data_IF_655754814092
#
_entry.id   IF_655754814092
#
_cell.length_a   1.000
_cell.length_b   1.000
_cell.length_c   1.000
_cell.angle_alpha   90.00
_cell.angle_beta   90.00
_cell.angle_gamma   90.00
#
_symmetry.space_group_name_H-M   'P 1'
#
loop_
_entity.id
_entity.type
_entity.pdbx_description
1 polymer ?
#
# COMPACT_ATOMS: atom_id res chain seq x y z
N UNK A 1 -7.03 -2.11 14.60
CA UNK A 1 -6.60 -2.61 15.65
C UNK A 1 -6.92 -2.24 17.20
N UNK A 2 -8.09 -3.15 17.86
CA UNK A 2 -8.14 -2.59 18.78
C UNK A 2 -7.02 -2.41 19.93
N UNK A 3 -7.47 -1.34 21.56
CA UNK A 3 -6.46 -1.22 22.58
C UNK A 3 -6.22 -2.75 23.01
N UNK A 4 -6.76 -3.65 23.19
CA UNK A 4 -6.55 -5.29 23.59
C UNK A 4 -5.43 -5.93 22.62
N UNK A 5 -5.40 -5.76 21.29
CA UNK A 5 -4.18 -5.96 20.64
C UNK A 5 -2.72 -5.13 20.92
N UNK A 6 -2.69 -3.99 21.14
CA UNK A 6 -1.31 -3.17 21.52
C UNK A 6 -0.97 -3.88 22.49
N UNK A 7 -1.93 -4.24 24.21
CA UNK A 7 -1.42 -4.30 24.92
C UNK A 7 -1.14 -5.79 24.95
N UNK A 8 -1.13 -6.50 24.33
CA UNK A 8 -0.74 -7.76 24.20
C UNK A 8 0.53 -7.91 23.28
N UNK A 9 1.00 -7.24 22.76
CA UNK A 9 2.42 -7.25 22.05
C UNK A 9 3.27 -6.06 22.78
N UNK A 10 2.82 -5.35 23.64
CA UNK A 10 3.99 -4.34 23.89
C UNK A 10 4.80 -5.52 24.86
N UNK A 11 6.13 -5.21 25.08
CA UNK A 11 7.30 -5.72 26.32
C UNK A 11 6.67 -4.93 27.28
N UNK A 12 7.49 -4.72 28.20
CA UNK A 12 7.31 -3.84 29.87
C UNK A 12 7.67 -2.12 29.05
N UNK A 13 6.73 -1.32 29.87
CA UNK A 13 6.88 -0.42 29.34
C UNK A 13 8.22 0.25 29.73
N UNK A 14 8.45 1.64 29.68
CA UNK A 14 9.66 2.35 29.40
C UNK A 14 10.08 3.61 30.36
N UNK A 15 9.20 3.27 31.50
CA UNK A 15 8.32 4.30 32.29
C UNK A 15 9.44 4.90 33.40
N UNK A 16 10.81 3.96 33.76
CA UNK A 16 11.74 3.97 34.35
C UNK A 16 13.20 4.19 33.62
N UNK A 17 13.04 4.01 32.34
CA UNK A 17 14.24 4.50 31.57
C UNK A 17 14.31 6.06 31.34
N UNK A 18 15.98 6.34 31.78
CA UNK A 18 15.68 7.80 32.00
C UNK A 18 16.17 8.41 30.05
N UNK A 19 16.15 9.72 29.99
CA UNK A 19 16.07 10.20 28.94
C UNK A 19 17.62 10.40 28.46
N UNK A 20 18.63 10.25 29.66
CA UNK A 20 20.24 10.32 29.20
C UNK A 20 20.81 8.17 29.00
N UNK A 21 19.51 7.73 29.29
CA UNK A 21 19.82 6.65 28.85
C UNK A 21 19.34 5.96 27.44
N UNK A 22 18.77 6.80 27.13
CA UNK A 22 18.63 6.69 25.32
C UNK A 22 19.68 6.77 24.79
N UNK A 23 19.99 6.56 23.97
CA UNK A 23 21.32 7.08 22.92
C UNK A 23 21.11 7.08 21.44
N UNK A 24 20.69 7.95 21.05
CA UNK A 24 20.47 8.34 19.59
C UNK A 24 21.23 8.88 18.50
N UNK A 25 22.03 8.23 17.71
CA UNK A 25 23.06 8.95 17.23
C UNK A 25 22.36 10.31 15.89
N UNK A 26 23.09 10.42 15.36
CA UNK A 26 22.57 11.20 14.08
C UNK A 26 23.19 9.66 12.75
N UNK A 27 23.61 9.51 12.86
CA UNK A 27 24.02 7.82 12.17
C UNK A 27 22.11 6.69 12.06
N UNK A 28 21.99 6.94 13.59
CA UNK A 28 20.72 6.12 13.67
C UNK A 28 19.72 6.78 12.33
N UNK A 29 19.59 8.08 13.09
CA UNK A 29 18.36 8.63 12.31
C UNK A 29 18.44 9.09 11.10
N UNK A 30 19.89 9.36 10.30
CA UNK A 30 20.10 9.49 8.79
C UNK A 30 19.98 7.64 7.98
N UNK A 31 20.26 6.63 8.47
CA UNK A 31 20.41 5.60 7.88
C UNK A 31 19.36 5.35 7.13
N UNK A 32 19.39 5.21 5.67
CA UNK A 32 18.88 5.28 5.19
C UNK A 32 18.29 3.23 4.65
N UNK A 33 18.76 2.39 5.59
CA UNK A 33 18.94 1.08 5.06
C UNK A 33 17.63 0.91 5.70
N UNK A 34 16.71 0.12 5.40
CA UNK A 34 15.66 -0.52 6.02
C UNK A 34 15.89 -1.53 6.31
N UNK A 35 15.30 -1.73 7.99
CA UNK A 35 15.59 -3.68 7.83
C UNK A 35 13.94 -4.07 7.41
N UNK A 36 14.13 -5.63 6.92
CA UNK A 36 13.27 -6.26 6.22
C UNK A 36 13.82 -7.03 5.23
N UNK A 37 12.46 -7.66 4.69
CA UNK A 37 12.43 -8.63 3.50
C UNK A 37 11.26 -8.40 2.52
N UNK A 38 11.29 -9.27 1.23
CA UNK A 38 10.54 -8.52 0.39
C UNK A 38 10.09 -9.77 0.42
N UNK A 39 9.04 -10.22 0.08
CA UNK A 39 8.11 -11.61 0.06
C UNK A 39 7.18 -11.29 -0.70
N UNK A 40 6.64 -12.69 -1.87
CA UNK A 40 5.61 -12.59 -2.55
C UNK A 40 4.55 -12.14 -1.68
N UNK A 41 4.38 -12.68 -0.28
CA UNK A 41 2.89 -11.91 -0.09
C UNK A 41 3.05 -11.01 0.63
N UNK A 42 3.92 -10.10 0.92
CA UNK A 42 4.08 -8.83 1.10
C UNK A 42 3.44 -8.12 -0.36
N UNK A 43 4.31 -8.59 -1.43
CA UNK A 43 3.66 -8.22 -2.49
C UNK A 43 2.35 -8.60 -2.75
N UNK A 44 1.88 -9.50 -2.52
CA UNK A 44 -0.02 -10.09 -2.64
C UNK A 44 -0.48 -8.69 -1.41
N UNK A 45 -0.23 -8.56 -0.45
CA UNK A 45 -0.67 -7.64 0.63
C UNK A 45 -0.76 -6.45 -0.45
N UNK A 46 0.26 -5.36 -0.65
CA UNK A 46 0.42 -4.22 -1.53
C UNK A 46 -0.40 -4.32 -2.53
N UNK A 47 -0.48 -4.92 -3.24
CA UNK A 47 -1.20 -5.02 -4.55
C UNK A 47 -3.27 -5.19 -3.81
N UNK A 48 -3.48 -6.30 -2.82
CA UNK A 48 -4.80 -6.60 -2.74
C UNK A 48 -5.27 -5.24 -2.00
N UNK A 49 -4.65 -4.46 -1.13
CA UNK A 49 -4.52 -2.70 -0.60
C UNK A 49 -4.95 -1.59 -1.34
N UNK A 50 -3.97 -1.68 -2.49
CA UNK A 50 -3.85 -0.61 -3.20
C UNK A 50 -5.13 -1.04 -4.08
N UNK A 51 -5.53 -2.38 -4.93
CA UNK A 51 -6.32 -2.55 -5.70
C UNK A 51 -7.86 -2.20 -5.44
N UNK A 52 -8.02 -2.35 -4.03
CA UNK A 52 -9.09 -1.99 -2.96
C UNK A 52 -9.32 -0.98 -2.67
N UNK A 53 -8.09 -0.09 -2.30
CA UNK A 53 -8.53 1.05 -2.12
C UNK A 53 -8.88 1.84 -3.52
N UNK A 54 -8.28 2.22 -4.61
CA UNK A 54 -8.26 2.73 -5.72
C UNK A 54 -9.79 2.47 -5.91
N UNK A 55 -10.26 1.38 -6.28
CA UNK A 55 -11.53 0.73 -6.60
C UNK A 55 -12.39 1.38 -5.66
N UNK A 56 -12.68 1.45 -4.27
CA UNK A 56 -13.49 2.02 -3.36
C UNK A 56 -13.13 3.88 -4.11
N UNK A 57 -12.16 4.64 -3.71
CA UNK A 57 -12.04 5.98 -3.79
C UNK A 57 -12.52 6.46 -5.03
N UNK A 58 -12.57 5.60 -6.84
CA UNK A 58 -13.13 6.44 -7.12
C UNK A 58 -14.60 6.53 -7.33
N UNK A 59 -15.25 5.54 -6.70
CA UNK A 59 -16.51 5.43 -5.79
C UNK A 59 -16.92 6.63 -4.73
N UNK A 60 -15.62 7.62 -4.29
CA UNK A 60 -16.09 8.46 -3.54
C UNK A 60 -15.89 8.09 -1.90
N UNK A 61 -15.09 6.88 -1.77
CA UNK A 61 -14.62 6.88 -0.42
C UNK A 61 -13.23 6.45 0.24
N UNK A 62 -13.05 6.93 0.42
CA UNK A 62 -11.34 7.46 1.06
C UNK A 62 -10.57 6.75 1.67
N UNK A 63 -11.86 6.10 2.43
CA UNK A 63 -11.37 5.20 3.76
C UNK A 63 -11.84 4.00 3.73
N UNK A 64 -10.87 2.89 3.69
CA UNK A 64 -11.80 1.66 3.08
C UNK A 64 -11.54 0.43 4.00
N UNK A 65 -11.97 -0.59 5.28
CA UNK A 65 -12.11 -1.62 5.41
C UNK A 65 -11.44 -2.60 4.66
N UNK A 66 -10.28 -2.91 4.70
CA UNK A 66 -9.54 -3.95 4.52
C UNK A 66 -8.60 -4.91 5.73
N UNK A 67 -8.67 -6.07 5.73
CA UNK A 67 -8.45 -7.41 6.67
C UNK A 67 -8.50 -6.66 7.94
N UNK A 68 -9.58 -6.48 8.57
CA UNK A 68 -9.87 -6.09 9.40
C UNK A 68 -9.26 -4.11 9.98
N UNK A 69 -8.40 -3.77 9.25
CA UNK A 69 -7.76 -2.49 9.52
C UNK A 69 -8.70 -1.72 8.80
N UNK A 70 -8.35 -0.49 8.67
CA UNK A 70 -9.05 0.22 8.48
C UNK A 70 -8.13 1.69 7.45
N UNK A 71 -8.08 1.53 6.09
CA UNK A 71 -7.00 1.92 5.34
C UNK A 71 -7.38 2.94 4.54
N UNK A 72 -6.45 3.88 4.68
CA UNK A 72 -6.79 5.23 3.83
C UNK A 72 -5.47 5.72 2.60
N UNK A 73 -5.45 6.92 1.65
CA UNK A 73 -4.69 7.01 1.25
C UNK A 73 -3.30 6.79 1.20
N UNK A 74 -2.79 7.50 2.76
CA UNK A 74 -1.15 6.44 2.69
C UNK A 74 -1.23 5.20 2.58
N UNK A 75 -1.63 4.31 3.58
CA UNK A 75 -1.40 2.70 2.76
C UNK A 75 -1.42 2.66 1.59
N UNK A 76 -2.18 3.12 0.49
CA UNK A 76 -2.26 2.72 -0.83
C UNK A 76 -1.28 3.26 -1.24
N UNK A 77 -0.69 4.39 -1.02
CA UNK A 77 0.43 5.13 -1.32
C UNK A 77 1.50 4.59 -1.00
N UNK A 78 1.54 3.96 0.28
CA UNK A 78 3.35 3.56 0.51
C UNK A 78 3.43 1.98 -0.10
N UNK A 79 1.80 1.34 -0.51
CA UNK A 79 1.60 0.39 -1.09
C UNK A 79 1.80 0.38 -2.66
N UNK A 80 1.77 1.29 -3.47
CA UNK A 80 2.34 1.59 -4.52
C UNK A 80 3.68 2.07 -4.69
N UNK A 81 4.19 3.31 -3.95
CA UNK A 81 5.35 2.89 -3.92
C UNK A 81 6.75 1.96 -3.44
N UNK A 82 6.29 1.32 -2.78
CA UNK A 82 7.00 -0.34 -2.64
C UNK A 82 7.34 -1.18 -3.69
N UNK A 83 6.25 -1.09 -4.22
CA UNK A 83 5.55 -1.84 -5.57
C UNK A 83 6.88 -1.35 -6.67
N UNK A 84 6.49 -0.10 -6.80
CA UNK A 84 7.37 0.61 -7.78
C UNK A 84 8.76 0.01 -7.33
N UNK A 85 9.13 0.31 -6.65
CA UNK A 85 10.75 0.62 -5.89
C UNK A 85 11.51 -1.17 -6.05
N UNK A 86 10.82 -2.15 -5.71
CA UNK A 86 11.19 -3.25 -5.86
C UNK A 86 10.99 -3.23 -7.40
N UNK A 87 10.27 -3.17 -8.29
CA UNK A 87 10.62 -3.60 -9.85
C UNK A 87 11.64 -2.47 -9.98
N UNK A 88 11.69 -1.27 -9.93
CA UNK A 88 12.75 0.03 -10.28
C UNK A 88 14.22 -0.70 -9.74
N UNK A 89 14.43 -1.20 -8.79
CA UNK A 89 15.71 -1.31 -8.33
C UNK A 89 16.24 -2.98 -8.58
N UNK A 90 15.06 -3.54 -9.35
CA UNK A 90 15.44 -5.12 -9.63
C UNK A 90 14.98 -5.83 -8.59
N UNK A 91 14.33 -5.73 -7.65
CA UNK A 91 14.60 -6.55 -6.56
C UNK A 91 14.43 -8.01 -6.50
N UNK A 92 14.50 -8.91 -5.46
CA UNK A 92 14.00 -9.97 -5.69
C UNK A 92 13.36 -10.29 -3.94
N UNK A 93 12.44 -11.71 -4.03
CA UNK A 93 11.76 -11.85 -2.67
C UNK A 93 12.42 -13.09 -1.68
N UNK A 94 12.16 -13.23 -0.80
CA UNK A 94 13.51 -14.02 -0.05
C UNK A 94 13.26 -15.54 -0.54
N UNK A 95 12.25 -15.68 -1.47
CA UNK A 95 11.75 -17.18 -2.14
C UNK A 95 12.76 -16.93 -3.13
N UNK A 96 13.60 -15.90 -3.42
CA UNK A 96 14.47 -15.95 -5.10
C UNK A 96 13.87 -15.69 -6.13
N UNK A 97 12.51 -15.34 -5.68
CA UNK A 97 12.06 -14.56 -7.63
C UNK A 97 12.15 -13.37 -7.63
N UNK A 98 12.51 -12.60 -8.86
CA UNK A 98 12.42 -11.35 -9.19
C UNK A 98 11.42 -10.57 -9.43
N UNK A 99 11.42 -9.63 -8.40
CA UNK A 99 10.12 -8.81 -8.63
C UNK A 99 10.44 -7.75 -9.90
N UNK A 100 9.36 -8.38 -11.04
CA UNK A 100 9.30 -7.77 -12.08
C UNK A 100 7.88 -7.07 -12.82
N UNK A 101 7.80 -6.17 -13.20
CA UNK A 101 6.69 -6.11 -13.99
C UNK A 101 5.53 -7.29 -14.37
N UNK A 102 5.69 -8.21 -15.06
CA UNK A 102 5.39 -9.49 -15.12
C UNK A 102 4.23 -10.10 -14.34
N UNK A 103 5.45 -10.35 -13.02
CA UNK A 103 5.61 -11.09 -11.84
C UNK A 103 4.41 -9.80 -10.41
N UNK A 104 4.31 -8.59 -10.87
CA UNK A 104 3.27 -7.81 -10.60
C UNK A 104 1.87 -7.90 -10.81
N UNK A 105 2.21 -8.27 -12.30
CA UNK A 105 0.56 -8.29 -13.18
C UNK A 105 0.46 -9.81 -12.82
N UNK A 106 1.19 -10.95 -12.46
CA UNK A 106 -0.06 -12.34 -12.18
C UNK A 106 -0.42 -12.22 -11.02
N UNK A 107 0.18 -10.93 -9.52
CA UNK A 107 -0.66 -10.86 -8.56
C UNK A 107 -1.55 -10.22 -9.02
N UNK A 108 -1.84 -9.15 -9.55
CA UNK A 108 -2.97 -8.03 -10.18
C UNK A 108 -3.99 -8.75 -10.57
N UNK A 109 -3.49 -9.56 -11.24
CA UNK A 109 -4.51 -10.63 -12.24
C UNK A 109 -5.50 -11.52 -10.91
N UNK A 110 -4.36 -12.24 -10.18
CA UNK A 110 -5.07 -12.99 -8.80
C UNK A 110 -5.67 -12.12 -7.60
N UNK A 111 -5.33 -10.73 -7.39
CA UNK A 111 -5.66 -10.42 -6.68
C UNK A 111 -6.81 -9.57 -6.64
N UNK A 112 -7.29 -9.18 -7.98
CA UNK A 112 -8.36 -8.37 -8.63
C UNK A 112 -9.69 -9.67 -8.79
N UNK A 113 -8.99 -10.76 -8.93
CA UNK A 113 -10.56 -11.70 -9.01
C UNK A 113 -10.71 -12.14 -8.04
N UNK A 114 -10.43 -12.03 -6.58
CA UNK A 114 -11.13 -12.25 -5.05
C UNK A 114 -11.86 -10.63 -5.04
N UNK A 115 -11.93 -9.66 -5.51
CA UNK A 115 -12.86 -8.49 -5.71
C UNK A 115 -14.06 -8.22 -5.73
N UNK A 116 -14.93 -9.31 -5.89
CA UNK A 116 -15.89 -9.72 -6.78
C UNK A 116 -17.39 -8.79 -6.37
N UNK A 117 -17.05 -8.06 -4.80
CA UNK A 117 -17.94 -7.46 -4.45
C UNK A 117 -17.69 -5.73 -4.85
N UNK A 118 -16.75 -5.33 -5.27
CA UNK A 118 -16.66 -3.73 -5.90
C UNK A 118 -16.93 -3.82 -7.46
N UNK A 119 -17.17 -2.76 -7.69
CA UNK A 119 -17.81 -2.08 -9.43
C UNK A 119 -16.77 -2.91 -10.10
N UNK A 120 -17.20 -3.50 -10.91
CA UNK A 120 -15.87 -4.18 -11.82
C UNK A 120 -15.59 -3.16 -13.00
N UNK A 121 -15.65 -2.17 -13.38
CA UNK A 121 -15.05 -1.14 -14.05
C UNK A 121 -14.26 -0.43 -12.78
N UNK A 122 -14.15 -0.01 -12.09
CA UNK A 122 -13.50 0.26 -10.94
C UNK A 122 -12.47 -0.53 -10.75
N UNK A 123 -12.57 -1.82 -10.53
CA UNK A 123 -11.74 -2.70 -10.41
C UNK A 123 -10.75 -2.56 -11.18
N UNK A 124 -11.48 -3.18 -12.68
CA UNK A 124 -10.64 -2.87 -13.91
C UNK A 124 -9.60 -1.66 -14.48
N UNK A 125 -10.57 -0.60 -13.67
CA UNK A 125 -9.41 0.48 -13.76
C UNK A 125 -8.19 0.64 -13.29
N UNK A 126 -7.98 0.01 -11.41
CA UNK A 126 -7.33 0.23 -10.56
C UNK A 126 -6.35 -0.82 -11.15
N UNK A 127 -6.68 -1.74 -11.96
CA UNK A 127 -5.87 -3.05 -12.57
C UNK A 127 -5.09 -2.07 -13.49
N UNK A 128 -5.64 -1.33 -14.43
CA UNK A 128 -4.47 -0.56 -15.46
C UNK A 128 -3.38 0.29 -14.62
N UNK A 129 -4.46 1.16 -13.91
CA UNK A 129 -3.60 1.61 -13.36
C UNK A 129 -2.29 1.68 -12.55
N UNK A 130 -2.15 0.58 -11.78
CA UNK A 130 -1.40 -0.12 -10.83
C UNK A 130 -0.21 -0.83 -11.95
N UNK A 131 -0.73 -1.25 -13.21
CA UNK A 131 0.14 -2.31 -14.15
C UNK A 131 1.14 -1.27 -14.47
N UNK A 132 0.29 0.15 -14.86
CA UNK A 132 0.88 1.54 -15.40
C UNK A 132 2.12 2.00 -14.50
N UNK A 133 1.39 2.02 -13.08
CA UNK A 133 2.43 2.62 -12.51
C UNK A 133 3.89 2.05 -11.72
N UNK A 134 3.75 0.90 -11.86
CA UNK A 134 5.27 -0.01 -11.85
C UNK A 134 6.26 -0.65 -12.91
N UNK A 135 5.53 0.61 -14.05
CA UNK A 135 6.45 0.32 -15.27
C UNK A 135 6.64 1.80 -15.47
N UNK A 136 6.37 2.62 -14.32
CA UNK A 136 6.92 3.63 -14.87
C UNK A 136 8.46 4.03 -14.87
N UNK A 137 8.92 5.28 -15.45
CA UNK A 137 10.29 5.17 -15.00
C UNK A 137 10.17 6.24 -13.64
N UNK A 138 9.26 7.26 -13.67
CA UNK A 138 9.21 8.02 -12.76
C UNK A 138 7.75 7.89 -11.89
N UNK A 139 7.64 7.82 -10.56
CA UNK A 139 6.54 7.63 -9.99
C UNK A 139 5.59 9.07 -10.55
N UNK A 140 4.33 8.79 -10.88
CA UNK A 140 3.51 9.93 -10.48
C UNK A 140 3.62 10.59 -8.69
N UNK A 141 2.98 11.59 -8.57
CA UNK A 141 3.30 12.43 -7.48
C UNK A 141 2.20 11.89 -6.80
N UNK A 142 1.25 11.69 -6.80
CA UNK A 142 0.08 11.17 -6.11
C UNK A 142 -0.97 10.17 -6.59
N UNK A 143 -1.04 9.33 -5.98
CA UNK A 143 -2.64 8.38 -6.44
C UNK A 143 -3.68 9.08 -6.74
N UNK A 144 -4.06 9.57 -5.30
CA UNK A 144 -5.67 10.14 -5.51
C UNK A 144 -5.64 11.43 -6.78
N UNK A 145 -5.00 12.53 -7.16
CA UNK A 145 -4.74 13.21 -7.81
C UNK A 145 -4.51 12.40 -9.41
N UNK A 146 -3.72 11.59 -9.74
CA UNK A 146 -4.32 10.91 -11.07
C UNK A 146 -5.46 10.04 -11.26
N UNK A 147 -6.11 9.67 -10.22
CA UNK A 147 -7.38 9.23 -10.44
C UNK A 147 -8.65 10.11 -10.02
N UNK A 148 -8.14 11.54 -9.71
CA UNK A 148 -9.11 12.12 -9.63
C UNK A 148 -10.01 12.42 -10.73
N UNK A 149 -9.37 12.35 -12.19
CA UNK A 149 -10.42 12.27 -13.29
C UNK A 149 -11.46 11.39 -13.09
N UNK A 150 -10.94 10.40 -12.45
CA UNK A 150 -11.86 8.82 -12.83
C UNK A 150 -12.91 9.09 -11.64
N UNK A 151 -13.17 9.98 -10.81
CA UNK A 151 -14.25 10.05 -9.88
C UNK A 151 -15.59 10.29 -10.65
N UNK A 152 -16.52 9.08 -9.62
CA UNK A 152 -17.80 9.02 -10.55
C UNK A 152 -18.61 9.96 -9.90
N UNK A 153 -18.92 11.31 -11.37
CA UNK A 153 -19.33 12.42 -10.69
C UNK A 153 -20.96 12.32 -10.44
N UNK A 154 -21.43 11.05 -10.40
CA UNK A 154 -22.74 10.90 -9.41
C UNK A 154 -22.79 11.12 -8.36
N UNK A 155 -21.75 11.17 -7.63
CA UNK A 155 -21.30 11.42 -5.94
C UNK A 155 -21.07 13.19 -5.66
N UNK A 156 -20.70 13.50 -6.75
CA UNK A 156 -20.66 15.50 -6.85
C UNK A 156 -21.93 15.72 -6.40
N UNK A 157 -22.77 15.36 -7.14
CA UNK A 157 -24.19 15.65 -7.12
C UNK A 157 -24.70 15.63 -6.09
N UNK A 158 -24.48 14.90 -5.37
CA UNK A 158 -25.44 14.26 -3.93
C UNK A 158 -25.05 15.21 -3.08
N UNK A 159 -23.81 15.86 -2.87
CA UNK A 159 -23.17 16.45 -1.95
C UNK A 159 -23.56 18.19 -1.96
N UNK A 160 -24.07 18.45 -2.40
CA UNK A 160 -24.75 19.77 -2.50
C UNK A 160 -26.31 20.04 -1.49
#
# INVERSE_FOLDING_TARGET
RGLGDVYKRQGPNQYHVRREEVRVSALDLLNPNVDGQITEAGARANVSALLAYCANWVRGNGCVPINHLMEDAATAEISRISLWQWVFHGSKTVEGKPVTPQFIDQIIASEAAKLTSLDPNAVDLSRRYLSQQVRAKEPSEFLTTDLTAHLDNSISQSRI
#
